data_IF_100168371374
#
_entry.id   IF_100168371374
#
_cell.length_a   1.000
_cell.length_b   1.000
_cell.length_c   1.000
_cell.angle_alpha   90.00
_cell.angle_beta   90.00
_cell.angle_gamma   90.00
#
_symmetry.space_group_name_H-M   'P 1'
#
loop_
_entity.id
_entity.type
_entity.pdbx_description
1 polymer ?
#
# COMPACT_ATOMS: atom_id res chain seq x y z
N UNK A 1 -32.37 -38.54 1.03
CA UNK A 1 -32.85 -37.40 1.15
C UNK A 1 -31.67 -35.99 1.38
N UNK A 2 -31.47 -36.05 0.29
CA UNK A 2 -29.64 -34.87 0.20
C UNK A 2 -30.53 -33.38 0.31
N UNK A 3 -30.44 -32.51 1.59
CA UNK A 3 -31.01 -31.48 1.98
C UNK A 3 -30.63 -30.26 1.05
N UNK A 4 -31.37 -29.26 0.23
CA UNK A 4 -31.21 -27.92 -0.24
C UNK A 4 -30.29 -27.07 0.53
N UNK A 5 -29.05 -27.47 1.18
CA UNK A 5 -28.37 -26.27 1.89
C UNK A 5 -27.10 -26.33 0.99
N UNK A 6 -26.38 -27.33 0.50
CA UNK A 6 -25.25 -26.97 0.28
C UNK A 6 -24.49 -26.47 -1.25
N UNK A 7 -25.38 -25.56 -1.85
CA UNK A 7 -25.33 -24.78 -3.31
C UNK A 7 -25.04 -23.15 -2.76
N UNK A 8 -25.08 -22.90 -1.79
CA UNK A 8 -25.38 -21.71 -1.29
C UNK A 8 -24.17 -20.89 -1.26
N UNK A 9 -22.85 -21.51 -0.92
CA UNK A 9 -21.48 -21.03 -0.36
C UNK A 9 -20.67 -21.13 -1.74
N UNK A 10 -21.26 -20.91 -3.31
CA UNK A 10 -20.01 -21.16 -4.00
C UNK A 10 -19.82 -20.08 -5.21
N UNK A 11 -20.52 -18.68 -4.76
CA UNK A 11 -19.80 -17.27 -5.19
C UNK A 11 -19.07 -16.76 -4.15
N UNK A 12 -17.87 -17.12 -4.33
CA UNK A 12 -16.46 -16.48 -3.49
C UNK A 12 -16.42 -15.29 -4.36
N UNK A 13 -16.60 -14.26 -3.25
CA UNK A 13 -15.96 -12.77 -3.83
C UNK A 13 -14.34 -12.53 -3.70
N UNK A 14 -13.64 -12.24 -4.49
CA UNK A 14 -12.33 -11.73 -4.13
C UNK A 14 -11.49 -10.73 -3.90
N UNK A 15 -10.87 -10.35 -2.84
CA UNK A 15 -10.22 -9.25 -2.83
C UNK A 15 -8.71 -8.96 -3.09
N UNK A 16 -8.31 -8.48 -3.99
CA UNK A 16 -6.61 -8.88 -4.54
C UNK A 16 -6.36 -7.18 -3.68
N UNK A 17 -5.64 -7.17 -2.77
CA UNK A 17 -4.83 -6.17 -2.26
C UNK A 17 -3.34 -5.81 -2.92
N UNK A 18 -3.41 -4.58 -3.69
CA UNK A 18 -1.94 -4.19 -3.90
C UNK A 18 -1.57 -2.89 -3.03
N UNK A 19 -0.18 -3.35 -2.22
CA UNK A 19 0.76 -1.83 -2.03
C UNK A 19 1.53 -1.57 -3.63
N UNK A 20 1.60 -0.42 -3.55
CA UNK A 20 1.67 0.82 -4.64
C UNK A 20 3.33 0.11 -4.86
N UNK A 21 4.07 0.26 -6.52
CA UNK A 21 5.49 -0.07 -6.48
C UNK A 21 6.18 1.20 -5.71
N UNK A 22 7.44 0.34 -6.09
CA UNK A 22 8.58 1.48 -5.45
C UNK A 22 8.12 3.32 -5.94
N UNK A 23 7.83 4.14 -4.87
CA UNK A 23 8.20 5.36 -5.22
C UNK A 23 9.69 6.14 -5.08
N UNK A 24 9.48 7.41 -5.68
CA UNK A 24 11.10 7.69 -5.36
C UNK A 24 11.53 8.17 -3.71
N UNK A 25 10.46 8.84 -2.61
CA UNK A 25 10.73 8.71 -1.87
C UNK A 25 10.46 7.19 -0.97
N UNK A 26 10.34 6.30 -1.32
CA UNK A 26 10.83 4.53 -0.76
C UNK A 26 12.02 4.26 -1.59
N UNK A 27 12.85 4.53 -2.10
CA UNK A 27 14.17 4.83 -2.63
C UNK A 27 15.26 5.94 -1.88
N UNK A 28 14.87 7.01 -1.28
CA UNK A 28 15.32 7.83 -0.85
C UNK A 28 15.35 7.83 0.46
N UNK A 29 14.27 6.28 1.04
CA UNK A 29 14.04 6.37 2.50
C UNK A 29 13.22 7.57 3.18
N UNK A 30 12.70 8.01 2.71
CA UNK A 30 11.96 9.07 3.59
C UNK A 30 10.38 8.82 3.66
N UNK A 31 9.64 9.57 4.74
CA UNK A 31 8.44 9.67 4.90
C UNK A 31 7.64 10.23 3.75
N UNK A 32 6.50 9.35 3.37
CA UNK A 32 5.95 10.10 2.16
C UNK A 32 4.62 10.63 2.43
N UNK A 33 3.64 9.58 3.52
CA UNK A 33 2.18 10.43 3.32
C UNK A 33 1.57 10.46 2.49
N UNK A 34 1.04 11.65 2.70
CA UNK A 34 -0.14 12.25 1.75
C UNK A 34 1.05 13.33 0.99
N UNK A 35 2.37 13.73 0.67
CA UNK A 35 2.77 13.91 -0.53
C UNK A 35 2.81 12.94 -1.64
N UNK A 36 2.48 13.88 -2.80
CA UNK A 36 1.86 13.13 -4.59
C UNK A 36 3.38 12.68 -4.82
N UNK A 37 4.09 11.57 -4.58
CA UNK A 37 5.26 11.73 -5.53
C UNK A 37 5.28 10.39 -6.60
N UNK A 38 6.19 10.45 -6.97
CA UNK A 38 5.65 8.83 -8.20
C UNK A 38 6.28 8.04 -7.87
N UNK A 39 6.48 7.03 -8.83
CA UNK A 39 6.78 5.81 -8.80
C UNK A 39 8.19 6.07 -9.80
N UNK A 40 9.32 5.06 -9.18
CA UNK A 40 10.18 4.70 -9.87
C UNK A 40 10.36 3.61 -11.03
N UNK A 41 11.28 3.76 -11.68
CA UNK A 41 11.54 2.65 -12.88
C UNK A 41 11.18 1.13 -12.47
N UNK A 42 11.68 1.18 -11.18
CA UNK A 42 11.53 -0.23 -10.83
C UNK A 42 10.09 -0.65 -9.58
N UNK A 43 9.61 0.58 -9.43
CA UNK A 43 8.24 0.51 -8.71
C UNK A 43 6.87 0.63 -9.97
N UNK A 44 7.30 0.64 -11.58
CA UNK A 44 6.12 0.64 -12.43
C UNK A 44 6.81 -0.98 -13.38
N UNK A 45 7.74 -1.92 -12.96
CA UNK A 45 8.09 -2.65 -13.24
C UNK A 45 7.20 -3.70 -11.86
N UNK A 46 7.38 -3.60 -10.96
CA UNK A 46 6.44 -4.24 -9.77
C UNK A 46 4.99 -4.46 -10.16
N UNK A 47 4.68 -2.76 -10.39
CA UNK A 47 2.84 -2.74 -10.72
C UNK A 47 2.69 -3.73 -11.91
N UNK A 48 3.82 -3.97 -12.76
CA UNK A 48 3.77 -4.53 -14.38
C UNK A 48 3.16 -6.33 -13.68
N UNK A 49 4.38 -6.44 -13.36
CA UNK A 49 4.39 -7.87 -12.72
C UNK A 49 3.60 -8.71 -11.69
N UNK A 50 3.00 -7.42 -10.94
CA UNK A 50 1.68 -7.32 -10.03
C UNK A 50 0.47 -7.86 -11.15
N UNK A 51 0.31 -6.94 -12.25
CA UNK A 51 -0.70 -7.38 -13.21
C UNK A 51 -0.81 -8.59 -13.82
N UNK A 52 0.57 -9.02 -14.05
CA UNK A 52 0.81 -10.47 -14.67
C UNK A 52 0.94 -11.41 -14.01
N UNK A 53 1.09 -11.09 -12.72
CA UNK A 53 0.52 -12.45 -11.52
C UNK A 53 -0.82 -12.81 -11.43
N UNK A 54 -1.47 -11.68 -11.60
CA UNK A 54 -3.19 -11.65 -11.42
C UNK A 54 -3.71 -12.65 -12.52
N UNK A 55 -3.01 -11.90 -13.74
CA UNK A 55 -3.32 -12.61 -14.98
C UNK A 55 -3.21 -14.10 -15.28
N UNK A 56 -1.83 -14.63 -14.15
CA UNK A 56 -1.05 -16.04 -14.68
C UNK A 56 -2.18 -16.28 -13.71
N UNK A 57 -2.79 -15.82 -12.60
CA UNK A 57 -3.52 -16.76 -11.27
C UNK A 57 -5.00 -17.21 -12.14
N UNK A 58 -5.23 -16.54 -13.42
CA UNK A 58 -7.06 -16.64 -13.80
C UNK A 58 -7.61 -15.27 -12.95
N UNK A 59 -7.22 -14.57 -12.36
CA UNK A 59 -7.97 -13.70 -11.73
C UNK A 59 -8.62 -12.53 -12.56
N UNK A 60 -9.95 -12.15 -12.40
CA UNK A 60 -10.10 -11.19 -13.38
C UNK A 60 -11.23 -10.03 -12.63
N UNK A 61 -10.14 -9.28 -12.09
CA UNK A 61 -10.90 -7.70 -11.70
C UNK A 61 -12.29 -7.30 -11.75
N UNK A 62 -13.22 -7.18 -11.54
CA UNK A 62 -14.26 -6.37 -12.26
C UNK A 62 -14.63 -5.03 -11.62
N UNK A 63 -13.85 -4.56 -11.18
CA UNK A 63 -13.50 -3.43 -10.31
C UNK A 63 -12.56 -3.01 -9.69
N UNK A 64 -11.55 -1.83 -9.59
CA UNK A 64 -10.66 -0.78 -9.14
C UNK A 64 -11.26 -0.04 -7.97
N UNK A 65 -10.54 0.05 -6.47
CA UNK A 65 -10.73 0.93 -5.79
C UNK A 65 -9.19 1.10 -5.47
N UNK A 66 -8.85 3.02 -5.59
CA UNK A 66 -7.50 3.22 -5.13
C UNK A 66 -7.72 4.65 -4.62
N UNK A 67 -6.55 5.11 -4.22
CA UNK A 67 -6.67 6.47 -3.29
C UNK A 67 -6.41 7.50 -4.59
N UNK A 68 -6.07 8.83 -3.51
CA UNK A 68 -6.12 10.06 -4.80
C UNK A 68 -4.55 10.32 -5.19
N UNK A 69 -3.81 9.08 -4.16
CA UNK A 69 -1.91 9.37 -4.74
C UNK A 69 -1.38 9.16 -5.62
N UNK A 70 -0.72 9.71 -6.37
CA UNK A 70 -0.25 9.05 -8.05
C UNK A 70 0.18 7.89 -7.78
N UNK A 71 1.27 7.59 -7.07
CA UNK A 71 1.86 6.15 -7.10
C UNK A 71 0.71 5.28 -7.05
N UNK A 72 -0.04 5.01 -6.43
CA UNK A 72 -1.23 3.92 -5.97
C UNK A 72 -2.08 4.24 -7.57
N UNK A 73 -2.45 5.33 -8.25
CA UNK A 73 -3.06 5.40 -9.23
C UNK A 73 -2.27 5.00 -10.17
N UNK A 74 -0.93 4.99 -10.50
CA UNK A 74 -0.06 4.44 -11.63
C UNK A 74 -0.16 3.11 -11.54
N UNK A 75 -0.05 2.68 -10.39
CA UNK A 75 0.43 1.36 -10.19
C UNK A 75 -0.69 0.22 -10.43
N UNK A 76 -2.24 1.09 -9.97
CA UNK A 76 -3.46 0.12 -10.60
C UNK A 76 -3.61 0.02 -11.98
N UNK A 77 -2.95 1.46 -13.01
CA UNK A 77 -3.25 1.29 -14.68
C UNK A 77 -2.53 0.42 -14.80
N UNK A 78 -1.35 0.07 -14.45
CA UNK A 78 -0.18 -0.37 -15.06
C UNK A 78 -0.46 -2.04 -14.18
N UNK A 79 -0.50 -2.19 -13.36
CA UNK A 79 -1.01 -3.40 -13.10
C UNK A 79 -2.64 -3.81 -13.69
N UNK A 80 -3.30 -3.01 -14.11
CA UNK A 80 -4.49 -3.60 -15.04
C UNK A 80 -4.37 -4.16 -16.72
N UNK A 81 -3.32 -3.01 -17.22
CA UNK A 81 -2.29 -2.86 -18.47
C UNK A 81 -2.32 -4.46 -18.94
N UNK A 82 -1.28 -4.70 -17.82
CA UNK A 82 -0.64 -6.15 -17.63
C UNK A 82 -1.47 -7.12 -17.46
N UNK A 83 -2.66 -7.22 -16.93
CA UNK A 83 -3.79 -8.09 -16.55
C UNK A 83 -4.71 -7.87 -17.53
N UNK A 84 -4.38 -7.49 -18.72
CA UNK A 84 -5.72 -7.00 -19.96
C UNK A 84 -6.91 -6.87 -19.43
N UNK A 85 -7.08 -5.92 -18.57
CA UNK A 85 -8.40 -5.35 -17.29
C UNK A 85 -8.13 -3.86 -17.58
N UNK A 86 -7.53 -3.01 -18.02
CA UNK A 86 -7.71 -1.47 -18.20
C UNK A 86 -9.17 -0.93 -18.28
N UNK A 87 -9.91 -1.77 -19.08
CA UNK A 87 -11.39 -1.09 -19.43
C UNK A 87 -12.20 -0.42 -18.14
N UNK A 88 -11.92 -1.78 -17.01
CA UNK A 88 -12.79 -1.98 -16.23
C UNK A 88 -13.09 -0.61 -15.11
N UNK A 89 -14.35 -0.26 -14.59
CA UNK A 89 -14.16 0.90 -13.80
C UNK A 89 -12.76 0.75 -12.38
N UNK A 90 -12.82 2.70 -12.54
CA UNK A 90 -12.07 2.53 -11.30
C UNK A 90 -12.51 3.41 -10.36
N UNK A 91 -12.23 3.38 -9.19
CA UNK A 91 -13.38 4.20 -8.00
C UNK A 91 -12.07 4.94 -7.33
N UNK A 92 -11.73 6.14 -7.43
CA UNK A 92 -10.79 7.15 -6.12
C UNK A 92 -11.13 7.53 -5.25
N UNK A 93 -10.43 7.17 -3.60
CA UNK A 93 -11.16 7.38 -2.90
C UNK A 93 -10.01 8.44 -2.17
N UNK A 94 -10.11 9.39 -0.97
CA UNK A 94 -9.11 9.59 -0.18
C UNK A 94 -9.00 8.67 1.28
N UNK A 95 -10.09 8.26 1.46
CA UNK A 95 -10.03 7.14 2.64
C UNK A 95 -9.29 5.76 2.76
N UNK A 96 -8.56 5.80 1.29
CA UNK A 96 -7.94 4.88 1.33
C UNK A 96 -5.83 5.45 0.70
N UNK A 97 -6.02 6.69 0.97
CA UNK A 97 -4.98 7.05 1.20
C UNK A 97 -3.73 6.70 2.12
N UNK A 98 -2.16 6.75 2.27
CA UNK A 98 -1.53 6.45 2.86
C UNK A 98 -1.75 6.97 4.46
N UNK A 99 -1.28 6.49 5.09
CA UNK A 99 -1.37 7.45 6.42
C UNK A 99 -0.25 8.96 6.09
N UNK A 100 -1.35 9.60 7.06
CA UNK A 100 -0.80 11.12 7.33
C UNK A 100 0.65 11.31 8.23
N UNK A 101 1.86 11.18 8.19
CA UNK A 101 2.97 11.42 8.18
C UNK A 101 3.51 12.71 9.41
N UNK A 102 2.17 13.89 9.26
CA UNK A 102 2.60 15.40 9.88
C UNK A 102 3.56 15.85 9.52
N UNK A 103 4.49 16.13 10.28
CA UNK A 103 5.82 16.68 10.47
C UNK A 103 6.81 15.79 9.88
N UNK A 104 6.88 14.88 9.99
CA UNK A 104 7.44 13.69 9.42
C UNK A 104 7.92 13.37 7.87
N UNK A 105 6.74 14.23 7.32
CA UNK A 105 6.85 14.19 6.16
C UNK A 105 8.40 14.92 5.00
N UNK A 106 8.97 14.55 4.28
CA UNK A 106 10.05 14.70 3.61
C UNK A 106 11.38 14.21 4.57
N UNK A 107 11.37 13.73 5.65
CA UNK A 107 12.57 13.52 6.73
C UNK A 107 12.77 12.35 6.11
N UNK A 108 14.00 11.90 5.98
CA UNK A 108 14.74 10.81 5.66
C UNK A 108 14.19 10.09 7.27
N UNK A 109 14.11 8.63 7.03
CA UNK A 109 14.25 7.87 8.32
C UNK A 109 15.07 7.08 8.79
N UNK A 110 16.49 7.07 8.50
CA UNK A 110 17.29 6.86 9.13
C UNK A 110 17.80 7.99 10.02
N UNK A 111 17.70 9.47 9.48
CA UNK A 111 18.04 10.64 10.23
C UNK A 111 17.21 11.06 11.20
N UNK A 112 16.09 10.78 11.03
CA UNK A 112 15.14 10.67 12.09
C UNK A 112 15.14 9.83 13.08
N UNK A 113 15.67 8.70 12.85
CA UNK A 113 15.70 7.31 14.08
C UNK A 113 16.73 8.03 14.85
N UNK A 114 18.10 8.66 14.10
CA UNK A 114 19.60 9.25 15.07
C UNK A 114 19.16 10.26 15.71
N UNK A 115 17.99 11.46 14.83
CA UNK A 115 18.12 12.60 15.76
C UNK A 115 16.92 12.16 17.49
N UNK A 116 15.81 11.04 16.93
CA UNK A 116 14.83 10.90 17.97
C UNK A 116 15.03 10.03 18.69
N UNK A 117 15.85 9.23 18.66
CA UNK A 117 15.96 7.68 19.01
C UNK A 117 15.15 6.64 18.37
N UNK A 118 15.43 5.46 18.60
CA UNK A 118 14.71 4.33 18.07
C UNK A 118 13.47 3.90 18.73
N UNK A 119 13.32 4.23 19.69
CA UNK A 119 11.95 3.82 20.77
C UNK A 119 10.80 5.22 20.05
N UNK A 120 11.28 6.12 20.39
CA UNK A 120 10.67 7.64 19.63
C UNK A 120 10.21 6.80 18.19
N UNK A 121 11.55 6.84 17.10
CA UNK A 121 11.11 6.22 15.98
C UNK A 121 10.25 5.05 15.82
N UNK A 122 10.00 4.24 16.55
CA UNK A 122 9.40 3.25 16.23
C UNK A 122 7.89 3.28 16.59
N UNK A 123 7.92 3.76 18.02
CA UNK A 123 6.80 4.27 18.29
C UNK A 123 5.87 5.48 17.02
N UNK A 124 6.33 6.23 16.69
CA UNK A 124 5.37 7.25 15.29
C UNK A 124 5.74 6.09 14.03
N UNK A 125 6.64 4.92 13.87
CA UNK A 125 6.13 4.07 12.93
C UNK A 125 5.48 3.33 12.95
N UNK A 126 5.43 2.72 13.76
CA UNK A 126 4.63 1.22 14.14
C UNK A 126 3.28 1.38 15.13
N UNK A 127 3.63 2.32 16.10
CA UNK A 127 2.26 2.21 16.84
C UNK A 127 0.80 2.02 16.27
N UNK A 128 0.31 1.05 17.13
CA UNK A 128 -1.24 1.66 16.65
C UNK A 128 -2.14 3.50 17.28
N UNK A 129 -1.71 3.65 17.99
CA UNK A 129 -1.92 4.90 18.39
C UNK A 129 -1.36 6.15 18.90
N UNK A 130 -0.54 5.76 18.27
CA UNK A 130 0.78 7.53 18.85
C UNK A 130 0.91 7.63 17.32
N UNK A 131 0.14 9.08 16.73
CA UNK A 131 0.62 9.86 15.76
C UNK A 131 2.17 10.13 16.10
N UNK A 132 3.00 10.77 14.69
CA UNK A 132 3.49 11.99 14.62
C UNK A 132 2.91 13.24 15.02
N UNK A 133 4.07 14.19 14.60
CA UNK A 133 3.49 15.19 15.24
C UNK A 133 2.87 16.07 13.99
N UNK A 134 2.21 16.89 14.26
CA UNK A 134 1.18 17.60 13.19
C UNK A 134 2.14 18.35 12.67
N UNK A 135 1.92 18.44 11.29
CA UNK A 135 2.21 19.28 10.26
C UNK A 135 1.79 20.37 10.65
N UNK A 136 2.85 21.32 10.10
CA UNK A 136 2.47 22.65 10.10
C UNK A 136 1.82 23.84 9.47
N UNK A 137 0.97 24.68 9.73
CA UNK A 137 0.23 25.23 8.70
C UNK A 137 0.33 25.62 7.32
N UNK A 138 1.59 26.45 7.57
CA UNK A 138 2.70 26.56 6.82
C UNK A 138 3.61 25.64 5.65
N UNK A 139 3.06 24.78 6.24
CA UNK A 139 3.51 23.62 5.58
C UNK A 139 4.04 22.95 3.86
N UNK A 140 4.98 23.47 3.28
CA UNK A 140 4.87 23.23 1.76
C UNK A 140 3.93 21.98 1.54
N UNK A 141 3.98 20.85 2.52
CA UNK A 141 2.80 19.27 2.07
C UNK A 141 1.65 19.55 2.72
N UNK A 142 0.83 20.97 3.48
CA UNK A 142 -0.11 21.05 3.50
C UNK A 142 -1.39 20.31 2.43
N UNK A 143 -2.29 20.05 2.54
CA UNK A 143 -3.38 20.03 1.94
C UNK A 143 -4.70 21.48 1.64
N UNK A 144 -3.98 22.15 2.22
CA UNK A 144 -4.80 23.24 2.15
C UNK A 144 -5.00 24.03 0.54
N UNK A 145 -6.34 23.76 0.26
CA UNK A 145 -6.93 24.29 -1.17
C UNK A 145 -6.19 23.45 -2.24
N UNK A 146 -6.20 21.89 -2.01
CA UNK A 146 -5.57 20.98 -2.94
C UNK A 146 -6.96 20.45 -3.15
N UNK A 147 -7.24 20.93 -4.78
CA UNK A 147 -8.66 20.52 -4.92
C UNK A 147 -9.40 18.81 -5.19
N UNK A 148 -7.99 17.77 -4.88
CA UNK A 148 -8.67 16.46 -4.42
C UNK A 148 -9.23 16.63 -3.36
N UNK A 149 -9.15 17.07 -2.64
CA UNK A 149 -9.76 17.16 -0.54
C UNK A 149 -10.71 18.50 -0.96
N UNK A 150 -11.28 19.02 -1.40
CA UNK A 150 -12.48 19.82 -1.34
C UNK A 150 -13.41 19.55 -0.50
N UNK A 151 -13.54 18.25 -0.74
CA UNK A 151 -14.75 17.70 -0.22
C UNK A 151 -14.67 17.43 1.40
N UNK A 152 -13.38 17.13 1.71
CA UNK A 152 -12.41 16.62 2.91
C UNK A 152 -12.90 17.67 3.60
N UNK A 153 -14.10 17.61 5.04
CA UNK A 153 -13.80 18.73 6.09
C UNK A 153 -12.70 18.05 6.89
N UNK A 154 -12.14 19.19 6.98
CA UNK A 154 -10.76 19.40 8.24
C UNK A 154 -9.40 17.73 7.87
N UNK A 155 -8.92 17.82 6.10
CA UNK A 155 -7.89 16.78 5.90
C UNK A 155 -6.61 16.72 7.18
N UNK A 156 -6.81 15.18 7.68
CA UNK A 156 -5.57 15.07 8.79
C UNK A 156 -4.27 15.75 8.39
N UNK A 157 -3.90 16.43 9.59
CA UNK A 157 -2.21 16.83 9.66
C UNK A 157 -1.63 16.00 10.22
N UNK A 158 -1.73 14.92 11.25
CA UNK A 158 -1.34 14.17 11.23
C UNK A 158 -2.54 12.62 11.54
N UNK A 159 -1.52 11.37 11.47
CA UNK A 159 -2.40 9.98 11.43
C UNK A 159 -1.48 9.15 12.49
N UNK A 160 -2.04 8.36 13.40
CA UNK A 160 -1.40 6.98 13.55
C UNK A 160 -2.56 5.85 12.65
N UNK A 161 -2.01 4.68 13.12
CA UNK A 161 -3.32 3.15 12.19
C UNK A 161 -4.38 3.23 12.69
N UNK A 162 -4.51 3.88 13.93
CA UNK A 162 -5.85 4.07 14.27
C UNK A 162 -6.50 4.85 13.95
N UNK A 163 -6.22 5.59 13.45
CA UNK A 163 -7.37 7.01 12.73
C UNK A 163 -7.18 6.66 11.10
N UNK A 164 -6.17 5.57 10.65
CA UNK A 164 -6.63 5.16 9.25
C UNK A 164 -7.39 4.07 9.26
N UNK A 165 -7.37 3.25 10.57
CA UNK A 165 -8.49 2.22 10.78
C UNK A 165 -10.20 3.16 9.97
N UNK A 166 -10.25 3.94 11.06
CA UNK A 166 -11.25 5.23 11.63
C UNK A 166 -11.68 4.82 10.34
N UNK A 167 -11.24 5.49 9.19
CA UNK A 167 -11.45 6.29 7.81
C UNK A 167 -11.50 5.26 6.77
N UNK A 168 -10.38 4.05 7.05
CA UNK A 168 -10.80 2.95 5.50
C UNK A 168 -11.62 2.05 6.23
N UNK A 169 -12.14 1.58 7.11
CA UNK A 169 -12.60 0.11 7.90
C UNK A 169 -14.53 0.45 7.16
N UNK A 170 -14.96 1.41 7.42
CA UNK A 170 -16.09 2.16 7.44
C UNK A 170 -16.87 2.24 5.78
N UNK A 171 -15.42 2.87 5.09
CA UNK A 171 -15.39 2.43 3.51
C UNK A 171 -15.51 1.38 2.98
N UNK A 172 -14.67 0.73 3.57
CA UNK A 172 -14.42 -0.84 3.22
C UNK A 172 -15.74 -1.73 3.34
N UNK A 173 -16.38 -0.93 4.10
CA UNK A 173 -17.77 -2.08 4.75
C UNK A 173 -18.60 -1.68 3.87
N UNK A 174 -19.13 -0.34 3.44
CA UNK A 174 -20.08 0.41 2.77
C UNK A 174 -19.89 -0.04 1.17
N UNK A 175 -18.63 0.25 0.76
CA UNK A 175 -18.41 0.25 -1.00
C UNK A 175 -17.76 -1.32 -1.38
N UNK A 176 -16.79 -2.12 -0.76
CA UNK A 176 -16.27 -2.71 -1.33
C UNK A 176 -16.78 -4.11 -0.72
N UNK A 177 -16.84 -4.78 0.32
CA UNK A 177 -17.61 -5.57 0.85
C UNK A 177 -19.09 -6.26 0.64
N UNK A 178 -19.90 -5.02 0.20
CA UNK A 178 -21.36 -5.71 -0.69
C UNK A 178 -20.52 -6.16 -2.12
N UNK A 179 -19.94 -5.95 -2.69
CA UNK A 179 -19.46 -6.27 -3.94
C UNK A 179 -18.43 -7.96 -3.97
N UNK A 180 -17.92 -7.82 -2.59
CA UNK A 180 -17.51 -9.48 -2.47
C UNK A 180 -18.53 -10.41 -2.52
N UNK A 181 -19.36 -9.65 -1.11
CA UNK A 181 -20.42 -10.41 -0.94
C UNK A 181 -21.00 -10.82 -2.19
N UNK A 182 -21.91 -10.31 -3.03
CA UNK A 182 -21.95 -10.27 -4.75
C UNK A 182 -21.07 -11.54 -5.93
N UNK A 183 -20.28 -11.80 -4.95
CA UNK A 183 -18.97 -12.99 -5.66
C UNK A 183 -18.41 -12.18 -6.63
N UNK A 184 -18.24 -10.57 -6.92
CA UNK A 184 -17.02 -10.08 -7.76
C UNK A 184 -15.27 -10.05 -7.36
N UNK A 185 -14.88 -10.16 -8.10
CA UNK A 185 -13.44 -9.73 -7.90
C UNK A 185 -13.21 -8.65 -8.04
N UNK A 186 -12.38 -7.85 -6.37
CA UNK A 186 -11.86 -6.48 -6.07
C UNK A 186 -10.60 -6.27 -6.50
N UNK A 187 -9.96 -5.53 -6.92
CA UNK A 187 -8.68 -4.85 -6.82
C UNK A 187 -8.31 -3.55 -6.03
N UNK A 188 -8.13 -3.80 -4.74
CA UNK A 188 -7.53 -2.42 -3.92
C UNK A 188 -5.91 -2.20 -4.16
N UNK A 189 -5.99 -1.50 -4.64
CA UNK A 189 -4.81 -0.45 -4.72
C UNK A 189 -4.32 0.61 -4.22
N UNK A 190 -3.53 0.72 -2.92
CA UNK A 190 -3.18 1.56 -2.22
C UNK A 190 -1.71 1.35 -1.44
N UNK A 191 -1.50 1.38 -0.22
CA UNK A 191 -0.39 2.20 0.38
C UNK A 191 -0.28 0.92 1.55
N UNK A 192 0.79 1.14 2.29
CA UNK A 192 1.10 0.10 2.93
C UNK A 192 0.46 0.38 4.92
N UNK A 193 0.52 1.61 5.02
CA UNK A 193 -0.50 1.52 5.88
C UNK A 193 -2.30 1.38 6.12
N UNK A 194 -2.88 2.07 4.90
CA UNK A 194 -4.47 1.40 4.40
C UNK A 194 -4.41 0.31 3.76
N UNK A 195 -3.38 -0.20 3.69
CA UNK A 195 -3.53 -2.25 3.86
C UNK A 195 -3.16 -3.00 4.87
N UNK A 196 -2.53 -2.19 5.43
CA UNK A 196 -2.38 -2.53 7.24
C UNK A 196 -3.47 -2.29 8.06
N UNK A 197 -3.94 -1.27 7.95
CA UNK A 197 -5.22 -0.86 8.58
C UNK A 197 -6.03 -1.93 8.51
N UNK A 198 -6.95 -2.50 6.86
CA UNK A 198 -7.48 -3.55 6.26
C UNK A 198 -7.09 -5.04 6.64
N UNK A 199 -6.08 -4.88 6.68
CA UNK A 199 -5.39 -6.54 7.50
C UNK A 199 -5.88 -6.70 8.44
N UNK A 200 -5.46 -5.49 9.21
CA UNK A 200 -5.82 -5.93 10.96
C UNK A 200 -7.52 -5.82 11.32
N UNK A 201 -8.10 -5.76 10.22
CA UNK A 201 -9.36 -5.99 10.18
C UNK A 201 -9.89 -6.99 9.88
N UNK A 202 -9.58 -7.80 8.82
CA UNK A 202 -9.56 -8.92 7.91
C UNK A 202 -9.30 -9.95 9.06
N UNK A 203 -7.71 -10.03 9.27
CA UNK A 203 -7.73 -10.99 10.14
C UNK A 203 -7.69 -10.88 11.72
N UNK A 204 -8.55 -10.00 12.43
CA UNK A 204 -8.81 -9.90 13.53
C UNK A 204 -7.04 -9.63 14.71
N UNK A 205 -6.03 -8.62 13.85
CA UNK A 205 -4.40 -9.03 14.42
C UNK A 205 -4.82 -7.75 15.30
N UNK A 206 -4.36 -7.68 16.71
CA UNK A 206 -4.18 -6.91 18.47
C UNK A 206 -3.75 -5.78 17.43
N UNK A 207 -3.26 -4.77 18.71
CA UNK A 207 -3.19 -3.65 18.63
C UNK A 207 -2.12 -3.92 19.15
N UNK A 208 -0.91 -4.96 19.25
CA UNK A 208 -0.03 -4.93 20.17
C UNK A 208 1.07 -5.86 18.95
N UNK A 209 0.48 -6.46 18.05
CA UNK A 209 0.96 -7.54 17.04
C UNK A 209 0.87 -6.68 15.29
N UNK A 210 0.04 -5.53 15.51
CA UNK A 210 -0.29 -5.40 14.09
C UNK A 210 1.36 -4.32 13.80
N UNK A 211 2.33 -3.99 14.90
CA UNK A 211 3.63 -3.76 14.87
C UNK A 211 4.34 -4.27 13.71
N UNK A 212 4.05 -5.56 13.54
CA UNK A 212 4.98 -6.66 12.95
C UNK A 212 4.70 -6.54 11.51
N UNK A 213 3.53 -6.39 11.05
CA UNK A 213 3.27 -6.51 9.81
C UNK A 213 3.60 -5.64 8.98
N UNK A 214 4.55 -6.33 7.96
CA UNK A 214 4.59 -5.47 6.62
C UNK A 214 4.27 -5.73 5.29
N UNK A 215 3.43 -5.01 4.84
CA UNK A 215 3.09 -5.24 3.09
C UNK A 215 4.02 -4.79 2.27
N UNK A 216 4.80 -5.95 1.53
CA UNK A 216 5.66 -5.56 0.10
C UNK A 216 4.92 -5.09 -0.59
N UNK A 217 5.54 -4.01 -1.50
CA UNK A 217 5.54 -3.29 -2.66
C UNK A 217 5.09 -4.19 -3.73
N UNK A 218 4.34 -3.93 -4.54
CA UNK A 218 3.98 -4.93 -5.78
C UNK A 218 3.48 -5.85 -5.86
N UNK A 219 3.27 -6.61 -4.80
CA UNK A 219 3.12 -7.90 -4.57
C UNK A 219 1.53 -7.95 -3.91
N UNK A 220 0.42 -8.94 -5.26
CA UNK A 220 -1.04 -9.11 -4.67
C UNK A 220 -1.11 -10.07 -3.51
N UNK A 221 -1.70 -9.96 -2.41
CA UNK A 221 -2.58 -10.80 -1.66
C UNK A 221 -4.06 -10.79 -1.95
N UNK A 222 -4.13 -12.03 -1.93
CA UNK A 222 -5.67 -12.31 -2.29
C UNK A 222 -6.30 -13.13 -1.03
N UNK A 223 -7.15 -12.25 -0.44
CA UNK A 223 -8.70 -12.81 -0.03
C UNK A 223 -9.57 -13.47 -0.37
N UNK A 224 -10.47 -14.64 -0.15
CA UNK A 224 -11.47 -15.01 -0.67
C UNK A 224 -12.53 -14.82 0.52
N UNK A 225 -13.64 -14.51 0.33
CA UNK A 225 -14.95 -14.19 0.90
C UNK A 225 -16.42 -14.75 0.08
N UNK A 226 -17.46 -15.15 1.70
CA UNK A 226 -18.40 -16.02 1.09
C UNK A 226 -19.33 -14.98 0.80
N UNK A 227 -20.25 -15.82 0.42
CA UNK A 227 -21.81 -14.57 0.07
C UNK A 227 -22.08 -13.83 1.66
N UNK A 228 -22.24 -14.47 2.95
CA UNK A 228 -22.19 -13.85 4.09
C UNK A 228 -21.37 -12.77 4.57
N UNK A 229 -20.00 -12.71 3.49
CA UNK A 229 -19.19 -11.85 3.65
C UNK A 229 -17.85 -11.95 4.80
N UNK A 230 -17.58 -13.69 5.38
CA UNK A 230 -17.30 -13.78 5.92
C UNK A 230 -15.85 -14.27 5.26
N UNK A 231 -14.42 -14.53 5.48
CA UNK A 231 -13.54 -14.57 4.93
C UNK A 231 -12.93 -16.64 4.95
N UNK A 232 -12.84 -16.70 4.26
CA UNK A 232 -12.84 -18.27 3.75
C UNK A 232 -11.35 -18.71 3.81
N UNK A 233 -10.02 -17.60 3.52
CA UNK A 233 -8.77 -17.96 3.82
C UNK A 233 -8.59 -16.75 4.85
N UNK A 234 -8.72 -16.90 5.99
CA UNK A 234 -7.57 -15.78 7.06
C UNK A 234 -6.38 -15.66 6.65
N UNK A 235 -5.72 -14.72 6.54
CA UNK A 235 -4.16 -14.52 6.55
C UNK A 235 -4.09 -13.93 4.73
N UNK A 236 -5.24 -14.32 4.24
CA UNK A 236 -5.18 -14.06 2.60
C UNK A 236 -3.52 -14.97 2.23
N UNK A 237 -3.48 -15.70 0.68
CA UNK A 237 -2.40 -15.75 -0.17
C UNK A 237 -1.54 -14.70 -1.05
N UNK A 238 -0.77 -14.60 -0.91
CA UNK A 238 0.08 -13.99 -1.72
C UNK A 238 1.07 -14.53 -3.36
N UNK A 239 0.30 -14.32 -3.90
CA UNK A 239 0.53 -14.96 -5.29
C UNK A 239 1.80 -15.23 -5.85
N UNK A 240 3.32 -14.59 -5.35
CA UNK A 240 4.29 -15.19 -5.17
C UNK A 240 4.78 -14.92 -3.35
N UNK A 241 4.86 -15.98 -2.96
CA UNK A 241 5.11 -15.98 -1.63
C UNK A 241 6.22 -16.07 -1.00
N UNK A 242 7.32 -16.43 -1.90
CA UNK A 242 8.55 -16.26 -1.64
C UNK A 242 9.01 -14.78 -2.16
N UNK A 243 8.23 -14.10 -3.28
CA UNK A 243 9.29 -13.02 -3.19
C UNK A 243 8.31 -11.74 -2.22
N UNK A 244 7.23 -11.73 -1.48
CA UNK A 244 6.34 -11.19 -0.70
C UNK A 244 7.18 -11.43 0.52
N UNK A 245 7.71 -12.61 0.78
CA UNK A 245 8.66 -12.52 2.44
C UNK A 245 9.90 -11.58 2.20
N UNK A 246 10.57 -11.81 0.92
CA UNK A 246 11.60 -11.24 0.60
C UNK A 246 11.36 -9.55 0.99
N UNK A 247 10.17 -9.05 0.08
CA UNK A 247 9.97 -7.95 0.23
C UNK A 247 9.38 -7.48 1.46
N UNK A 248 8.60 -7.97 2.47
CA UNK A 248 8.32 -7.52 3.84
C UNK A 248 9.33 -7.37 4.30
N UNK A 249 10.57 -8.36 4.53
CA UNK A 249 11.81 -8.12 5.21
C UNK A 249 12.63 -6.90 4.70
N UNK A 250 12.64 -6.38 3.81
CA UNK A 250 13.30 -5.81 3.33
C UNK A 250 12.51 -3.87 3.57
N UNK A 251 10.87 -4.52 4.22
CA UNK A 251 10.36 -2.98 4.28
C UNK A 251 10.23 -2.61 5.58
N UNK A 252 10.56 -3.94 6.78
CA UNK A 252 10.95 -4.25 8.11
C UNK A 252 12.32 -2.92 8.09
N UNK A 253 13.28 -3.52 7.51
CA UNK A 253 14.96 -2.83 7.37
C UNK A 253 14.74 -1.40 6.77
N UNK A 254 13.74 -0.26 6.30
CA UNK A 254 13.68 0.98 5.99
C UNK A 254 13.82 1.77 7.13
N UNK A 255 14.71 1.65 8.19
CA UNK A 255 14.97 2.44 9.54
C UNK A 255 16.14 2.10 9.52
N UNK A 256 17.10 0.58 9.31
CA UNK A 256 17.88 0.27 9.54
C UNK A 256 19.19 0.76 8.71
N UNK A 257 18.64 1.24 7.64
CA UNK A 257 20.12 1.89 6.35
C UNK A 257 20.35 3.37 6.72
N UNK A 258 21.53 3.13 7.96
CA UNK A 258 22.35 4.11 7.85
C UNK A 258 23.16 4.16 6.89
N UNK A 259 23.82 5.21 6.04
CA UNK A 259 25.32 5.71 5.18
C UNK A 259 26.36 4.20 5.23
N UNK A 260 25.98 3.27 4.05
CA UNK A 260 26.87 2.25 3.77
C UNK A 260 26.50 1.68 2.69
N UNK A 261 25.93 2.19 1.61
CA UNK A 261 26.42 1.46 0.29
C UNK A 261 26.35 2.90 -0.60
N UNK A 262 27.68 3.12 -1.18
CA UNK A 262 27.26 3.65 -2.58
C UNK A 262 27.42 2.73 -3.67
N UNK A 263 26.24 3.05 -4.28
CA UNK A 263 26.00 2.01 -5.30
C UNK A 263 26.87 1.56 -6.10
N UNK A 264 27.09 0.24 -6.42
CA UNK A 264 27.87 -0.80 -7.18
C UNK A 264 27.31 -0.41 -8.56
N UNK A 265 26.73 1.26 -9.29
CA UNK A 265 26.65 1.18 -10.37
C UNK A 265 27.97 2.73 -10.89
N UNK A 266 28.76 2.70 -10.47
CA UNK A 266 30.10 3.87 -10.56
C UNK A 266 31.39 2.76 -11.35
N UNK A 267 31.03 2.01 -11.41
CA UNK A 267 32.29 0.91 -12.07
C UNK A 267 32.18 0.93 -13.39
N UNK A 268 31.13 1.12 -14.30
CA UNK A 268 30.17 0.86 -15.14
C UNK A 268 30.64 2.40 -16.04
N UNK A 269 30.78 3.38 -15.63
CA UNK A 269 31.17 4.62 -15.96
C UNK A 269 32.33 5.58 -16.25
N UNK A 270 33.16 4.97 -15.65
CA UNK A 270 34.27 5.53 -16.11
C UNK A 270 35.38 4.64 -16.96
N UNK A 271 34.52 3.66 -17.09
CA UNK A 271 35.55 2.61 -18.27
C UNK A 271 35.19 3.44 -19.62
N UNK A 272 33.72 4.27 -19.92
CA UNK A 272 33.07 4.45 -21.33
C UNK A 272 34.03 5.38 -21.57
N UNK A 273 34.71 6.32 -20.40
CA UNK A 273 35.13 7.65 -20.56
C UNK A 273 36.66 7.51 -21.01
N UNK A 274 37.33 6.61 -20.53
CA UNK A 274 39.03 6.09 -21.12
C UNK A 274 38.96 5.61 -22.56
N UNK A 275 37.93 4.91 -22.91
CA UNK A 275 37.87 4.71 -24.35
C UNK A 275 37.34 5.70 -25.49
N UNK A 276 36.86 6.97 -25.09
CA UNK A 276 36.91 8.24 -26.15
C UNK A 276 37.63 8.89 -25.83
N UNK A 277 39.11 8.77 -25.70
CA UNK A 277 39.66 9.51 -25.73
C UNK A 277 41.65 9.10 -26.60
N UNK A 278 41.73 7.91 -26.73
CA UNK A 278 42.53 7.54 -27.83
C UNK A 278 42.28 7.28 -29.41
#
# INVERSE_FOLDING_TARGET
>A
MTGPNSELNSAKGKLILLRHGQSTWNESNQFTGWVDVDLTARGENEARRAGELIATAGLKPEIVYTSLLRRAIRSANIALSAANRHWIPVVRNWRINERHYGALQGLNKAETRDKYGEDQFMSWRRSYDTPPPELADDSQYSQAGDPRYADVENPPRTECLKDVVARAIPYFESEILPRLRDGQTVLLAAHGNSLRALVKHLDQISDEDIAGLNIPTGMPLVYEFAADGSIVNPGGDYLDPEAAQAGAAAVANQGQLGQGQPGQDQAGQKQAAQDQAK
#
